data_IF_782624357085
#
_entry.id   IF_782624357085
#
_cell.length_a   1.000
_cell.length_b   1.000
_cell.length_c   1.000
_cell.angle_alpha   90.00
_cell.angle_beta   90.00
_cell.angle_gamma   90.00
#
_symmetry.space_group_name_H-M   'P 1'
#
loop_
_entity.id
_entity.type
_entity.pdbx_description
1 polymer ?
#
# COMPACT_ATOMS: atom_id res chain seq x y z
N UNK A 1 2.07 -7.10 27.08
CA UNK A 1 1.13 -7.53 26.78
C UNK A 1 0.92 -7.74 25.07
N UNK A 2 0.56 -8.69 24.24
CA UNK A 2 0.65 -9.57 22.76
C UNK A 2 -0.84 -8.93 22.61
N UNK A 3 -0.18 -8.09 20.99
CA UNK A 3 -1.37 -7.37 20.32
C UNK A 3 -1.64 -8.18 19.08
N UNK A 4 -2.82 -8.81 19.23
CA UNK A 4 -3.42 -9.23 17.45
C UNK A 4 -3.28 -9.12 16.59
N UNK A 5 -2.60 -9.77 15.84
CA UNK A 5 -2.60 -9.01 14.59
C UNK A 5 -3.89 -9.36 13.78
N UNK A 6 -4.62 -8.52 12.91
CA UNK A 6 -5.88 -9.11 12.03
C UNK A 6 -5.02 -9.15 10.91
N UNK A 7 -4.46 -8.40 10.11
CA UNK A 7 -3.64 -8.23 8.86
C UNK A 7 -2.47 -8.76 8.75
N UNK A 8 -1.80 -8.99 7.71
CA UNK A 8 -0.43 -8.96 8.15
C UNK A 8 0.21 -8.39 6.53
N UNK A 9 0.95 -7.57 6.52
CA UNK A 9 1.31 -6.66 5.52
C UNK A 9 3.20 -6.61 4.97
N UNK A 10 2.83 -7.19 3.50
CA UNK A 10 4.33 -7.55 2.85
C UNK A 10 4.18 -6.62 1.74
N UNK A 11 5.26 -6.35 1.18
CA UNK A 11 5.61 -5.88 -0.06
C UNK A 11 6.15 -6.88 -0.68
N UNK A 12 5.77 -6.28 -1.99
CA UNK A 12 6.09 -7.05 -3.35
C UNK A 12 7.02 -6.32 -4.30
N UNK A 13 8.47 -7.29 -4.58
CA UNK A 13 9.42 -6.91 -5.15
C UNK A 13 10.19 -5.82 -4.19
N UNK A 14 10.99 -4.54 -4.44
CA UNK A 14 11.80 -3.60 -4.12
C UNK A 14 11.30 -1.98 -4.17
N UNK A 15 9.76 -2.21 -4.50
CA UNK A 15 9.61 -0.75 -4.84
C UNK A 15 9.34 -0.08 -3.27
N UNK A 16 8.52 -0.40 -2.42
CA UNK A 16 8.02 -0.09 -1.64
C UNK A 16 9.32 0.44 -0.78
N UNK A 17 10.51 -0.28 -0.88
CA UNK A 17 11.40 -0.33 -0.27
C UNK A 17 12.63 0.65 -0.39
N UNK A 18 12.34 0.50 -1.72
CA UNK A 18 13.29 1.70 -2.46
C UNK A 18 12.80 2.98 -1.65
N UNK A 19 11.29 3.34 -2.23
CA UNK A 19 10.49 4.37 -1.56
C UNK A 19 11.00 4.61 -0.22
N UNK A 20 10.29 3.81 0.51
CA UNK A 20 10.73 3.88 2.01
C UNK A 20 12.08 4.63 2.24
N UNK A 21 13.16 3.85 1.93
CA UNK A 21 14.66 4.20 1.93
C UNK A 21 15.20 5.89 1.55
N UNK A 22 14.07 6.23 0.95
CA UNK A 22 14.38 7.69 0.43
C UNK A 22 13.68 8.86 1.60
N UNK A 23 13.51 8.27 2.33
CA UNK A 23 12.77 9.35 3.75
C UNK A 23 13.15 9.64 4.53
N UNK A 24 12.87 10.43 5.01
CA UNK A 24 13.29 11.20 6.64
C UNK A 24 13.30 10.32 7.61
N UNK A 25 14.48 9.96 8.67
CA UNK A 25 13.92 9.04 9.84
C UNK A 25 12.29 9.66 10.37
N UNK A 26 12.10 10.15 10.25
CA UNK A 26 10.81 11.06 10.94
C UNK A 26 9.57 10.37 10.05
N UNK A 27 9.45 10.87 8.53
CA UNK A 27 8.42 9.88 7.89
C UNK A 27 8.42 8.43 8.19
N UNK A 28 9.65 7.96 7.56
CA UNK A 28 10.12 6.43 7.77
C UNK A 28 9.13 6.17 9.02
N UNK A 29 9.34 6.86 10.39
CA UNK A 29 8.94 6.36 12.17
C UNK A 29 6.96 6.53 11.53
N UNK A 30 6.48 7.57 11.00
CA UNK A 30 5.06 7.71 10.81
C UNK A 30 4.58 6.79 9.84
N UNK A 31 5.25 6.21 8.53
CA UNK A 31 5.33 5.23 7.43
C UNK A 31 4.85 4.17 8.58
N UNK A 32 5.65 3.18 9.19
CA UNK A 32 5.85 2.49 10.11
C UNK A 32 4.40 2.69 11.02
N UNK A 33 4.39 3.48 11.53
CA UNK A 33 3.06 3.81 12.58
C UNK A 33 1.97 3.58 11.80
N UNK A 34 1.69 3.89 10.55
CA UNK A 34 0.32 3.63 9.73
C UNK A 34 0.48 2.00 9.67
N UNK A 35 1.42 1.32 9.15
CA UNK A 35 1.00 -0.15 8.81
C UNK A 35 1.12 -0.94 9.83
N UNK A 36 1.25 -0.25 10.84
CA UNK A 36 1.27 -0.73 12.37
C UNK A 36 -0.44 -0.79 12.31
N UNK A 37 -0.62 0.25 12.49
CA UNK A 37 -2.07 0.09 12.70
C UNK A 37 -2.92 -0.46 11.89
N UNK A 38 -2.36 -0.61 10.70
CA UNK A 38 -3.32 -1.58 9.15
C UNK A 38 -3.37 -2.89 10.04
N UNK A 39 -2.15 -3.37 10.71
CA UNK A 39 -1.86 -4.63 11.24
C UNK A 39 -3.15 -5.09 12.12
N UNK A 40 -3.67 -4.24 13.44
CA UNK A 40 -4.19 -4.47 14.70
C UNK A 40 -5.34 -4.21 14.61
N UNK A 41 -5.86 -3.04 13.70
CA UNK A 41 -7.02 -2.46 13.76
C UNK A 41 -8.28 -3.47 13.04
N UNK A 42 -9.26 -3.40 13.95
CA UNK A 42 -10.09 -3.74 13.35
C UNK A 42 -10.98 -3.06 11.90
N UNK A 43 -10.78 -2.23 12.62
CA UNK A 43 -10.98 -0.99 11.23
C UNK A 43 -10.36 -0.23 10.87
N UNK A 44 -9.89 -0.30 9.30
CA UNK A 44 -8.93 0.91 9.06
C UNK A 44 -9.58 2.15 8.68
N UNK A 45 -9.35 3.67 9.01
CA UNK A 45 -10.09 4.54 8.75
C UNK A 45 -9.71 4.75 7.56
N UNK A 46 -10.73 5.20 6.99
CA UNK A 46 -10.18 5.94 5.52
C UNK A 46 -9.47 6.76 5.15
N UNK A 47 -9.10 7.42 6.03
CA UNK A 47 -8.21 8.78 5.83
C UNK A 47 -6.72 7.86 6.01
N UNK A 48 -6.66 6.81 5.95
CA UNK A 48 -5.54 6.11 5.91
C UNK A 48 -5.26 5.21 5.14
N UNK A 49 -6.58 4.57 4.66
CA UNK A 49 -6.77 3.17 3.92
C UNK A 49 -7.56 3.33 2.53
N UNK A 50 -8.24 3.56 1.41
CA UNK A 50 -9.26 3.54 0.92
C UNK A 50 -8.90 3.18 -0.79
N UNK A 51 -9.68 2.90 -1.59
CA UNK A 51 -10.09 1.86 -2.51
C UNK A 51 -9.70 3.44 -3.83
N UNK A 52 -8.87 2.96 -4.95
CA UNK A 52 -8.73 3.99 -5.51
C UNK A 52 -9.74 4.12 -6.77
N UNK A 53 -10.68 4.66 -6.40
CA UNK A 53 -11.97 5.16 -7.75
C UNK A 53 -11.10 4.21 -9.14
N UNK A 54 -11.86 3.44 -9.56
CA UNK A 54 -11.88 3.52 -11.12
C UNK A 54 -11.08 2.50 -11.32
N UNK A 55 -10.45 1.54 -10.17
CA UNK A 55 -9.91 0.40 -10.18
C UNK A 55 -10.57 -0.72 -9.39
N UNK A 56 -10.06 -1.94 -9.61
CA UNK A 56 -10.70 -3.21 -9.42
C UNK A 56 -9.88 -3.93 -8.10
N UNK A 57 -9.23 -3.42 -7.20
CA UNK A 57 -9.05 -3.80 -5.75
C UNK A 57 -7.71 -2.84 -6.00
N UNK A 58 -7.40 -2.19 -6.24
CA UNK A 58 -6.60 -0.43 -5.60
C UNK A 58 -6.67 -0.19 -4.51
N UNK A 59 -5.96 -0.11 -3.58
CA UNK A 59 -5.81 1.13 -2.32
C UNK A 59 -5.00 1.65 -2.29
N UNK A 60 -5.15 3.10 -1.60
CA UNK A 60 -3.94 3.89 -1.42
C UNK A 60 -3.80 4.20 0.15
N UNK A 61 -2.25 3.74 0.76
CA UNK A 61 -2.34 4.08 2.01
C UNK A 61 -1.74 5.74 2.11
N UNK A 62 -2.56 6.54 2.81
CA UNK A 62 -2.37 7.86 3.37
C UNK A 62 -1.36 7.89 4.44
N UNK A 63 -0.51 8.22 3.97
CA UNK A 63 0.76 8.88 5.41
C UNK A 63 1.06 11.05 4.83
N UNK A 64 0.52 11.19 5.99
CA UNK A 64 0.92 12.73 6.19
C UNK A 64 1.93 13.01 7.32
N UNK A 65 3.03 14.03 7.05
CA UNK A 65 3.65 14.40 7.83
C UNK A 65 4.31 15.87 7.53
N UNK A 66 4.52 16.82 8.01
CA UNK A 66 4.90 17.46 7.77
C UNK A 66 4.25 18.49 6.83
N UNK A 67 3.16 18.88 6.73
CA UNK A 67 2.67 19.18 5.65
C UNK A 67 2.73 18.17 4.26
N UNK A 68 3.57 16.88 4.18
CA UNK A 68 3.56 16.07 2.89
C UNK A 68 2.71 15.24 3.24
N UNK A 69 2.41 14.53 1.87
CA UNK A 69 1.20 13.67 1.67
C UNK A 69 2.31 12.51 1.12
N UNK A 70 2.23 11.42 1.83
CA UNK A 70 2.87 10.40 1.06
C UNK A 70 1.79 9.14 0.49
N UNK A 71 1.92 8.51 -0.33
CA UNK A 71 0.91 7.00 -0.65
C UNK A 71 1.62 6.07 -0.97
N UNK A 72 0.55 5.17 -0.58
CA UNK A 72 1.53 3.60 -0.98
C UNK A 72 0.58 3.17 -2.06
N UNK A 73 0.74 2.45 -2.67
CA UNK A 73 -0.20 1.75 -3.40
C UNK A 73 0.06 0.28 -2.58
N UNK A 74 -1.41 -0.25 -2.32
CA UNK A 74 -1.56 -1.37 -1.97
C UNK A 74 -2.67 -2.37 -2.77
N UNK A 75 -2.90 -3.66 -2.68
CA UNK A 75 -3.32 -4.43 -3.19
C UNK A 75 -4.05 -6.16 -1.94
N UNK A 76 -5.37 -6.17 -1.49
CA UNK A 76 -5.62 -6.90 -0.49
C UNK A 76 -5.27 -8.76 -1.82
N UNK A 77 -4.97 -9.55 -0.57
CA UNK A 77 -4.34 -11.10 -0.92
C UNK A 77 -5.37 -11.38 0.17
N UNK A 78 -6.58 -12.31 -0.30
CA UNK A 78 -7.63 -13.32 0.36
C UNK A 78 -7.85 -12.01 1.49
N UNK A 79 -8.13 -11.30 1.14
CA UNK A 79 -8.38 -10.03 2.29
C UNK A 79 -7.90 -9.78 3.35
N UNK A 80 -6.96 -10.06 3.89
CA UNK A 80 -6.15 -10.02 5.04
C UNK A 80 -4.61 -10.03 5.07
N UNK A 81 -4.11 -10.42 3.58
CA UNK A 81 -2.77 -9.97 3.43
C UNK A 81 -2.80 -8.48 2.68
N UNK A 82 -2.07 -7.67 3.08
CA UNK A 82 -2.07 -6.65 2.47
C UNK A 82 -0.45 -6.22 2.05
N UNK A 83 -0.77 -5.87 0.52
CA UNK A 83 1.20 -6.03 -0.21
C UNK A 83 1.17 -5.05 -0.94
N UNK A 84 1.99 -4.35 -0.68
CA UNK A 84 2.60 -2.97 -0.94
C UNK A 84 3.22 -3.25 -2.03
N UNK A 85 2.82 -2.10 -2.86
CA UNK A 85 3.09 -2.09 -3.98
C UNK A 85 4.50 -0.44 -4.14
N UNK A 86 3.77 0.56 -4.61
CA UNK A 86 4.51 1.54 -5.16
C UNK A 86 4.10 2.29 -4.16
N UNK A 87 5.07 3.48 -3.71
CA UNK A 87 5.37 4.76 -3.08
C UNK A 87 5.93 5.88 -3.71
N UNK A 88 4.98 7.53 -3.63
CA UNK A 88 5.49 8.35 -3.74
C UNK A 88 5.22 9.20 -2.92
N UNK A 89 5.98 10.56 -2.76
CA UNK A 89 5.28 11.85 -2.48
C UNK A 89 3.96 12.58 -3.28
N UNK A 90 3.14 12.87 -3.03
CA UNK A 90 2.18 13.54 -3.63
C UNK A 90 2.48 15.10 -4.06
N UNK A 91 2.61 15.13 -4.80
CA UNK A 91 3.34 16.65 -5.23
C UNK A 91 2.13 17.84 -5.97
N UNK A 92 1.34 17.02 -6.12
CA UNK A 92 -0.19 17.87 -6.93
C UNK A 92 -1.25 17.66 -6.32
N UNK A 93 -2.26 18.34 -7.06
CA UNK A 93 -3.87 17.57 -6.27
C UNK A 93 -4.07 16.36 -6.84
N UNK A 94 -4.05 16.20 -7.84
CA UNK A 94 -4.65 14.84 -8.85
C UNK A 94 -3.09 13.88 -8.38
N UNK A 95 -3.44 12.32 -8.14
CA UNK A 95 -2.55 11.64 -8.32
C UNK A 95 -1.98 11.05 -9.63
N UNK A 96 -0.89 10.89 -10.06
CA UNK A 96 -0.47 10.87 -10.90
C UNK A 96 -0.79 9.63 -11.91
N UNK A 97 -1.38 9.72 -13.13
CA UNK A 97 -1.98 8.24 -14.04
C UNK A 97 -0.68 7.10 -13.93
N UNK A 98 0.36 7.87 -14.35
CA UNK A 98 1.63 6.63 -14.57
C UNK A 98 1.77 5.58 -12.82
N UNK A 99 1.55 6.80 -11.63
CA UNK A 99 1.77 5.52 -10.55
C UNK A 99 0.90 4.84 -10.34
N UNK A 100 -0.47 5.35 -10.75
CA UNK A 100 -1.59 4.08 -10.34
C UNK A 100 -1.61 2.88 -11.91
N UNK A 101 -0.88 3.36 -12.77
CA UNK A 101 -0.71 2.09 -13.66
C UNK A 101 0.20 1.32 -12.96
N UNK A 102 1.09 1.75 -13.00
CA UNK A 102 2.03 1.18 -12.26
C UNK A 102 1.79 0.38 -10.99
N UNK A 103 1.17 1.18 -10.41
CA UNK A 103 0.59 -0.39 -9.48
C UNK A 103 -0.22 -1.34 -9.86
N UNK A 104 -0.91 -0.77 -10.89
CA UNK A 104 -1.88 -1.70 -11.28
C UNK A 104 -1.26 -2.93 -12.30
N UNK A 105 -0.08 -2.50 -12.91
CA UNK A 105 0.61 -3.53 -13.51
C UNK A 105 1.32 -4.72 -12.37
N UNK A 106 2.25 -3.91 -10.98
CA UNK A 106 2.58 -4.36 -10.32
C UNK A 106 1.48 -5.39 -9.40
N UNK A 107 0.22 -5.02 -9.14
CA UNK A 107 -0.77 -5.64 -8.43
C UNK A 107 -0.88 -7.40 -9.69
N UNK A 108 -1.22 -6.87 -10.69
CA UNK A 108 -1.10 -8.02 -11.86
C UNK A 108 -0.26 -8.99 -12.06
N UNK A 109 1.18 -8.39 -11.60
CA UNK A 109 2.38 -9.14 -11.64
C UNK A 109 2.31 -10.26 -10.32
N UNK A 110 2.01 -9.44 -9.25
CA UNK A 110 2.13 -10.22 -7.73
C UNK A 110 1.00 -11.19 -8.41
N UNK A 111 -0.03 -11.17 -8.22
CA UNK A 111 -1.22 -12.38 -8.59
C UNK A 111 -0.61 -13.16 -9.43
N UNK A 112 -0.58 -12.78 -10.68
CA UNK A 112 -0.06 -14.22 -11.60
C UNK A 112 1.20 -15.22 -10.73
N UNK A 113 2.33 -14.68 -10.20
CA UNK A 113 3.76 -15.09 -9.56
C UNK A 113 3.05 -15.81 -8.51
N UNK A 114 2.37 -15.20 -7.58
CA UNK A 114 1.79 -16.17 -6.54
C UNK A 114 0.75 -16.63 -6.47
N UNK A 115 -0.51 -16.80 -7.51
CA UNK A 115 -1.46 -18.04 -7.53
C UNK A 115 -1.25 -18.16 -8.85
N UNK A 116 0.03 -17.74 -9.80
CA UNK A 116 -0.16 -18.65 -11.27
C UNK A 116 -1.12 -18.10 -12.39
N UNK A 117 -0.90 -18.33 -13.62
CA UNK A 117 -1.45 -18.43 -14.64
C UNK A 117 -3.22 -18.12 -13.58
N UNK A 118 -4.08 -17.43 -14.72
CA UNK A 118 -5.53 -17.52 -14.25
C UNK A 118 -6.11 -18.65 -14.87
N UNK A 119 -6.68 -19.88 -14.06
CA UNK A 119 -7.01 -20.93 -14.32
C UNK A 119 -8.12 -20.43 -15.63
N UNK A 120 -8.00 -21.40 -16.73
CA UNK A 120 -8.53 -21.68 -17.41
C UNK A 120 -10.05 -21.91 -17.68
N UNK A 121 -11.12 -21.26 -17.82
CA UNK A 121 -12.35 -22.21 -17.54
C UNK A 121 -13.20 -22.69 -18.45
#
# INVERSE_FOLDING_TARGET
MVVDQIRQVIFYKHYFEEFFNRQTEKVKEKIDHILFVITIADRIPVKFFKHVEGTDGLYEIRVEYGGNIYRIFSCLDEGRLVVLLNGFQKKSQKTPFGEIDKALKLKQDYFEETHGPHPQK
#
